data_IF_743831454743
#
_entry.id   IF_743831454743
#
_cell.length_a   1.000
_cell.length_b   1.000
_cell.length_c   1.000
_cell.angle_alpha   90.00
_cell.angle_beta   90.00
_cell.angle_gamma   90.00
#
_symmetry.space_group_name_H-M   'P 1'
#
loop_
_entity.id
_entity.type
_entity.pdbx_description
1 polymer ?
#
# COMPACT_ATOMS: atom_id res chain seq x y z
N UNK A 1 -4.30 5.75 -30.64
CA UNK A 1 -2.78 6.45 -30.56
C UNK A 1 -2.44 7.64 -29.98
N UNK A 2 -1.85 7.35 -28.79
CA UNK A 2 -1.01 8.38 -27.93
C UNK A 2 0.09 9.44 -27.99
N UNK A 3 0.21 10.50 -28.06
CA UNK A 3 1.08 11.14 -28.55
C UNK A 3 1.49 12.29 -27.58
N UNK A 4 2.66 12.14 -27.48
CA UNK A 4 3.69 13.31 -26.49
C UNK A 4 3.78 14.75 -27.39
N UNK A 5 3.01 15.67 -27.16
CA UNK A 5 3.20 16.86 -28.07
C UNK A 5 4.30 17.67 -28.02
N UNK A 6 4.85 18.37 -29.07
CA UNK A 6 5.54 19.04 -28.35
C UNK A 6 5.31 20.52 -29.65
N UNK A 7 6.62 21.62 -29.28
CA UNK A 7 5.64 23.23 -29.99
C UNK A 7 4.18 23.33 -29.12
N UNK A 8 3.67 24.55 -30.58
CA UNK A 8 2.50 25.95 -30.59
C UNK A 8 1.41 24.99 -31.06
N UNK A 9 1.75 23.88 -31.91
CA UNK A 9 1.20 23.21 -33.04
C UNK A 9 0.55 22.04 -32.64
N UNK A 10 -0.82 21.97 -32.28
CA UNK A 10 -1.25 20.52 -31.82
C UNK A 10 -2.20 20.14 -33.17
N UNK A 11 -2.37 20.78 -33.99
CA UNK A 11 -3.07 20.66 -35.05
C UNK A 11 -2.77 19.36 -35.90
N UNK A 12 -1.30 19.22 -35.75
CA UNK A 12 -0.17 17.97 -36.42
C UNK A 12 -0.90 16.66 -35.62
N UNK A 13 -1.83 16.84 -34.79
CA UNK A 13 -1.75 15.59 -33.70
C UNK A 13 -3.36 15.04 -34.06
N UNK A 14 -3.94 15.70 -35.00
CA UNK A 14 -5.41 15.71 -35.30
C UNK A 14 -5.32 14.45 -35.61
N UNK A 15 -7.15 13.29 -35.02
CA UNK A 15 -7.47 12.74 -34.84
C UNK A 15 -6.92 11.66 -33.81
N UNK A 16 -5.58 12.11 -32.95
CA UNK A 16 -4.85 10.94 -32.13
C UNK A 16 -6.15 10.81 -30.85
N UNK A 17 -5.74 9.66 -30.42
CA UNK A 17 -6.54 9.31 -29.01
C UNK A 17 -6.74 10.20 -28.26
N UNK A 18 -5.40 10.45 -27.74
CA UNK A 18 -5.09 11.24 -26.46
C UNK A 18 -3.52 12.00 -26.69
N UNK A 19 -3.34 13.11 -26.40
CA UNK A 19 -1.88 13.79 -26.55
C UNK A 19 -2.02 14.37 -25.25
N UNK A 20 -0.67 14.20 -24.50
CA UNK A 20 0.00 14.59 -23.03
C UNK A 20 0.89 15.81 -22.98
N UNK A 21 0.15 17.04 -23.43
CA UNK A 21 0.97 18.56 -23.07
C UNK A 21 1.42 18.72 -21.92
N UNK A 22 2.70 19.30 -21.33
CA UNK A 22 2.81 19.66 -19.96
C UNK A 22 1.88 20.55 -19.88
N UNK A 23 1.88 21.83 -18.84
CA UNK A 23 1.34 23.10 -18.60
C UNK A 23 1.60 24.07 -19.46
N UNK A 24 2.84 24.22 -19.74
CA UNK A 24 3.68 25.48 -20.90
C UNK A 24 3.19 25.24 -22.25
N UNK A 25 3.31 24.11 -22.70
CA UNK A 25 3.12 23.37 -23.76
C UNK A 25 1.44 23.90 -24.33
N UNK A 26 0.80 23.53 -23.12
CA UNK A 26 -1.12 23.29 -23.25
C UNK A 26 -0.80 25.34 -22.93
N UNK A 27 -0.40 26.22 -22.37
CA UNK A 27 -0.83 27.70 -22.49
C UNK A 27 -0.10 28.25 -23.47
N UNK A 28 0.28 27.69 -23.96
CA UNK A 28 1.01 28.22 -25.42
C UNK A 28 0.15 27.81 -26.50
N UNK A 29 -0.66 27.16 -26.22
CA UNK A 29 -2.03 27.31 -27.25
C UNK A 29 -2.72 27.15 -27.40
N UNK A 30 -3.75 26.90 -26.05
CA UNK A 30 -4.90 27.06 -25.37
C UNK A 30 -5.19 28.56 -25.20
N UNK A 31 -3.70 29.54 -24.77
CA UNK A 31 -3.91 30.72 -23.72
C UNK A 31 -3.47 30.29 -22.63
N UNK A 32 -3.16 31.50 -21.73
CA UNK A 32 -2.83 31.17 -20.10
C UNK A 32 -4.36 31.30 -19.37
N UNK A 33 -4.47 30.64 -18.14
CA UNK A 33 -5.69 29.73 -17.74
C UNK A 33 -5.26 29.95 -16.54
N UNK A 34 -6.25 30.96 -15.57
CA UNK A 34 -5.67 31.34 -13.97
C UNK A 34 -6.61 30.12 -13.43
N UNK A 35 -7.36 29.53 -13.56
CA UNK A 35 -8.34 28.34 -12.62
C UNK A 35 -8.52 27.14 -13.64
N UNK A 36 -9.54 26.43 -12.78
CA UNK A 36 -9.69 24.82 -13.83
C UNK A 36 -11.00 25.26 -14.59
N UNK A 37 -11.89 26.66 -14.60
CA UNK A 37 -12.77 25.93 -15.52
C UNK A 37 -12.10 26.85 -16.87
N UNK A 38 -11.22 27.66 -16.66
CA UNK A 38 -10.76 28.41 -17.70
C UNK A 38 -9.94 27.13 -18.33
N UNK A 39 -9.08 26.46 -17.42
CA UNK A 39 -8.49 25.09 -18.29
C UNK A 39 -9.54 24.34 -19.41
N UNK A 40 -10.51 23.48 -18.02
CA UNK A 40 -11.72 23.08 -19.19
C UNK A 40 -12.23 23.30 -20.14
N UNK A 41 -12.82 24.69 -20.39
CA UNK A 41 -13.04 25.37 -21.67
C UNK A 41 -11.86 25.53 -22.42
N UNK A 42 -10.70 25.75 -22.29
CA UNK A 42 -9.86 25.60 -22.96
C UNK A 42 -9.34 23.81 -23.53
N UNK A 43 -9.64 23.38 -22.78
CA UNK A 43 -9.44 21.40 -23.13
C UNK A 43 -10.14 21.13 -24.01
N UNK A 44 -11.78 21.50 -23.80
CA UNK A 44 -12.58 20.97 -24.39
C UNK A 44 -12.60 21.94 -26.00
N UNK A 45 -12.21 22.92 -26.05
CA UNK A 45 -11.79 23.74 -27.44
C UNK A 45 -10.64 22.48 -27.98
N UNK A 46 -9.46 22.47 -27.78
CA UNK A 46 -8.65 21.45 -28.37
C UNK A 46 -8.82 20.46 -28.36
N UNK A 47 -9.94 19.93 -27.88
CA UNK A 47 -10.29 18.41 -27.89
C UNK A 47 -11.17 18.41 -29.43
N UNK A 48 -12.01 19.47 -29.25
CA UNK A 48 -12.59 19.78 -30.35
C UNK A 48 -12.34 20.25 -32.15
N UNK A 49 -11.07 21.02 -31.96
CA UNK A 49 -9.97 21.55 -32.50
C UNK A 49 -9.08 20.38 -33.22
N UNK A 50 -8.78 19.96 -32.74
CA UNK A 50 -7.85 18.70 -32.82
C UNK A 50 -8.39 17.21 -33.02
N UNK A 51 -9.52 16.55 -33.15
CA UNK A 51 -10.39 15.63 -33.44
C UNK A 51 -10.31 14.60 -32.44
N UNK A 52 -9.58 15.27 -30.83
CA UNK A 52 -9.36 14.22 -29.97
C UNK A 52 -10.54 13.28 -29.05
N UNK A 53 -9.86 12.03 -28.92
CA UNK A 53 -10.76 11.35 -27.51
C UNK A 53 -10.64 12.02 -26.24
N UNK A 54 -9.54 11.97 -25.79
CA UNK A 54 -8.71 12.71 -24.15
C UNK A 54 -7.86 13.66 -24.54
N UNK A 55 -7.55 14.93 -23.78
CA UNK A 55 -6.75 15.47 -23.64
C UNK A 55 -5.87 15.29 -21.99
N UNK A 56 -4.71 14.94 -21.79
CA UNK A 56 -4.13 14.59 -20.82
C UNK A 56 -3.25 15.85 -20.19
N UNK A 57 -3.77 17.19 -19.40
CA UNK A 57 -2.44 17.92 -19.34
C UNK A 57 -1.74 18.01 -18.12
N UNK A 58 -0.40 17.71 -17.71
CA UNK A 58 0.73 17.36 -17.17
C UNK A 58 0.88 18.81 -16.36
N UNK A 59 0.33 18.93 -14.96
CA UNK A 59 0.21 20.25 -14.26
C UNK A 59 1.56 20.51 -12.84
N UNK A 60 2.63 19.73 -13.52
CA UNK A 60 4.20 19.55 -12.44
C UNK A 60 3.03 19.81 -11.16
N UNK A 61 3.70 20.45 -9.98
CA UNK A 61 3.41 19.77 -8.52
C UNK A 61 1.54 20.08 -8.64
N UNK A 62 0.79 20.54 -9.17
CA UNK A 62 -0.64 20.71 -9.29
C UNK A 62 -1.33 19.01 -10.02
N UNK A 63 -0.17 18.15 -10.24
CA UNK A 63 -1.02 17.02 -10.87
C UNK A 63 -1.01 17.12 -12.25
N UNK A 64 -2.26 16.26 -12.71
CA UNK A 64 -2.89 16.12 -13.64
C UNK A 64 -4.00 16.68 -14.26
N UNK A 65 -4.42 17.17 -15.44
CA UNK A 65 -5.57 16.99 -15.86
C UNK A 65 -6.18 15.96 -17.13
N UNK A 66 -7.23 15.36 -16.91
CA UNK A 66 -7.60 14.18 -18.44
C UNK A 66 -8.85 15.40 -18.32
N UNK A 67 -9.34 15.47 -18.96
CA UNK A 67 -10.22 16.06 -20.48
C UNK A 67 -11.03 15.10 -21.74
N UNK A 68 -11.99 14.79 -21.60
CA UNK A 68 -12.62 14.01 -22.30
C UNK A 68 -13.60 14.63 -23.70
N UNK A 69 -14.08 14.34 -24.72
CA UNK A 69 -14.87 14.78 -25.55
C UNK A 69 -16.57 14.86 -25.08
N UNK A 70 -16.76 13.66 -23.96
CA UNK A 70 -17.63 13.96 -23.34
C UNK A 70 -18.33 15.10 -22.88
N UNK A 71 -17.01 16.12 -22.43
CA UNK A 71 -16.91 17.15 -21.41
C UNK A 71 -16.94 16.77 -19.99
N UNK A 72 -16.27 15.58 -20.01
CA UNK A 72 -15.97 15.13 -18.65
C UNK A 72 -14.57 15.14 -18.48
N UNK A 73 -14.41 15.94 -17.07
CA UNK A 73 -12.96 16.10 -16.66
C UNK A 73 -12.07 15.92 -15.40
N UNK A 74 -10.99 15.12 -15.22
CA UNK A 74 -10.78 14.41 -13.65
C UNK A 74 -9.57 15.54 -13.49
N UNK A 75 -9.18 15.63 -12.34
CA UNK A 75 -8.50 16.49 -11.82
C UNK A 75 -8.05 15.68 -10.67
N UNK A 76 -6.36 15.24 -10.60
CA UNK A 76 -5.72 14.20 -10.11
C UNK A 76 -4.80 14.91 -9.34
N UNK A 77 -4.48 15.43 -8.41
CA UNK A 77 -3.53 15.73 -8.20
C UNK A 77 -2.46 15.23 -7.54
N UNK A 78 -0.77 15.97 -7.84
CA UNK A 78 0.41 15.69 -7.97
C UNK A 78 0.21 14.69 -6.24
N UNK A 79 0.78 13.68 -6.21
CA UNK A 79 1.33 12.75 -4.95
C UNK A 79 3.04 12.70 -4.93
N UNK A 80 3.40 13.51 -5.58
CA UNK A 80 4.89 13.29 -5.15
C UNK A 80 5.53 14.11 -4.02
N UNK A 81 6.01 13.24 -2.98
CA UNK A 81 6.32 13.60 -1.56
C UNK A 81 8.08 14.46 -1.78
N UNK A 82 8.29 14.37 -2.74
CA UNK A 82 10.09 14.90 -2.67
C UNK A 82 9.74 15.09 -4.28
N UNK A 83 10.29 16.29 -4.95
CA UNK A 83 11.16 16.53 -6.47
C UNK A 83 12.25 17.09 -6.33
N UNK A 84 12.97 15.64 -6.75
CA UNK A 84 14.34 15.58 -6.79
C UNK A 84 14.79 15.90 -8.41
N UNK A 85 13.97 15.33 -9.82
CA UNK A 85 14.59 15.62 -11.12
C UNK A 85 13.13 15.51 -11.75
N UNK A 86 12.65 16.27 -12.94
CA UNK A 86 11.99 16.18 -13.49
C UNK A 86 11.89 15.58 -14.85
N UNK A 87 13.35 14.93 -14.92
CA UNK A 87 13.93 14.37 -16.48
C UNK A 87 13.09 13.21 -16.20
N UNK A 88 12.38 13.06 -17.76
CA UNK A 88 11.67 11.60 -17.94
C UNK A 88 10.72 11.46 -17.84
N UNK A 89 9.95 12.53 -17.11
CA UNK A 89 8.65 12.18 -16.17
C UNK A 89 7.43 11.86 -16.92
N UNK A 90 7.58 12.85 -18.03
CA UNK A 90 6.38 12.52 -19.65
C UNK A 90 6.33 11.48 -20.54
N UNK A 91 7.89 11.02 -20.71
CA UNK A 91 7.76 9.09 -21.35
C UNK A 91 7.36 8.48 -20.75
N UNK A 92 7.51 9.00 -18.77
CA UNK A 92 6.96 7.77 -17.94
C UNK A 92 5.74 7.94 -18.08
N UNK A 93 4.91 8.73 -18.06
CA UNK A 93 2.96 9.30 -18.13
C UNK A 93 2.59 8.38 -19.54
N UNK A 94 3.11 8.75 -20.55
CA UNK A 94 2.84 8.34 -21.82
C UNK A 94 3.07 6.77 -21.72
N UNK A 95 4.20 6.30 -21.44
CA UNK A 95 4.62 4.69 -21.31
C UNK A 95 3.31 4.08 -20.27
N UNK A 96 3.51 4.44 -19.47
CA UNK A 96 2.85 3.77 -18.16
C UNK A 96 0.65 3.93 -19.13
N UNK A 97 0.48 5.27 -19.52
CA UNK A 97 -0.42 4.89 -20.10
C UNK A 97 -1.19 4.08 -21.47
N UNK A 98 -0.07 4.02 -22.24
CA UNK A 98 -0.17 2.70 -23.14
C UNK A 98 -0.15 1.41 -22.99
N UNK A 99 -0.02 1.08 -21.75
CA UNK A 99 0.20 -0.50 -20.85
C UNK A 99 -0.79 -0.52 -20.62
N UNK A 100 -1.31 0.38 -19.75
CA UNK A 100 -2.56 0.75 -18.46
C UNK A 100 -4.15 0.35 -20.05
N UNK A 101 -4.00 1.59 -21.13
CA UNK A 101 -5.38 1.06 -21.85
C UNK A 101 -4.99 0.14 -22.86
N UNK A 102 -3.74 -0.57 -23.36
CA UNK A 102 -3.39 -1.74 -24.28
C UNK A 102 -3.78 -3.21 -22.73
N UNK A 103 -3.26 -2.62 -21.71
CA UNK A 103 -4.06 -4.15 -20.95
C UNK A 103 -5.27 -3.74 -20.79
N UNK A 104 -6.80 -3.30 -21.74
CA UNK A 104 -8.09 -3.19 -21.49
C UNK A 104 -8.85 -1.71 -20.44
N UNK A 105 -7.34 -1.14 -19.44
CA UNK A 105 -8.03 -0.27 -18.18
C UNK A 105 -9.04 0.63 -18.87
N UNK A 106 -9.82 1.43 -18.53
CA UNK A 106 -10.63 2.85 -18.53
C UNK A 106 -9.44 3.86 -18.59
N UNK A 107 -9.67 4.95 -19.27
CA UNK A 107 -8.46 6.05 -19.18
C UNK A 107 -8.42 6.74 -18.31
N UNK A 108 -9.34 6.92 -17.33
CA UNK A 108 -8.98 7.76 -15.87
C UNK A 108 -8.53 6.74 -14.92
N UNK A 109 -8.47 5.37 -14.92
CA UNK A 109 -7.41 4.43 -14.23
C UNK A 109 -5.93 4.46 -14.91
N UNK A 110 -5.94 4.70 -15.77
CA UNK A 110 -4.77 4.70 -16.84
C UNK A 110 -3.86 5.88 -16.20
N UNK A 111 -4.33 7.21 -16.20
CA UNK A 111 -4.52 7.88 -15.86
C UNK A 111 -4.27 8.23 -14.36
N UNK A 112 -4.63 7.66 -13.36
CA UNK A 112 -4.16 7.76 -11.92
C UNK A 112 -3.00 6.92 -11.94
N UNK A 113 -2.87 5.54 -12.47
CA UNK A 113 -1.80 4.94 -12.38
C UNK A 113 -0.21 6.08 -13.02
N UNK A 114 -0.04 6.36 -14.49
CA UNK A 114 0.69 7.50 -14.77
C UNK A 114 0.66 8.45 -13.85
N UNK A 115 -0.56 9.53 -13.16
CA UNK A 115 0.20 10.36 -11.98
C UNK A 115 0.78 9.40 -11.13
N UNK A 116 0.56 8.37 -10.44
CA UNK A 116 1.24 7.84 -9.67
C UNK A 116 3.02 7.05 -10.04
N UNK A 117 2.99 6.65 -11.25
CA UNK A 117 4.17 6.55 -12.14
C UNK A 117 5.12 7.53 -12.49
N UNK A 118 4.89 8.75 -13.23
CA UNK A 118 5.42 10.43 -12.70
C UNK A 118 5.50 10.52 -11.57
N UNK A 119 4.96 10.24 -10.59
CA UNK A 119 5.53 10.61 -8.87
C UNK A 119 6.59 10.11 -8.42
N UNK A 120 6.34 8.80 -9.01
CA UNK A 120 7.76 7.80 -8.29
C UNK A 120 8.73 8.32 -9.17
N UNK A 121 9.29 8.41 -10.19
CA UNK A 121 10.18 8.69 -11.28
C UNK A 121 10.44 10.21 -11.12
N UNK A 122 9.97 11.02 -10.13
CA UNK A 122 10.36 12.83 -10.37
C UNK A 122 11.13 12.54 -8.97
N UNK A 123 11.08 11.52 -8.24
CA UNK A 123 11.59 10.93 -7.15
C UNK A 123 13.24 10.57 -6.92
N UNK A 124 13.48 10.14 -8.13
CA UNK A 124 14.58 9.74 -8.67
C UNK A 124 15.66 10.62 -9.59
N UNK A 125 16.98 10.27 -9.56
CA UNK A 125 18.22 11.15 -9.81
C UNK A 125 17.77 10.33 -12.07
N UNK A 126 17.69 11.61 -12.60
CA UNK A 126 18.12 11.24 -13.92
C UNK A 126 16.80 10.89 -14.48
N UNK A 127 17.23 9.87 -16.04
CA UNK A 127 16.31 8.95 -16.50
C UNK A 127 15.89 7.91 -15.99
N UNK A 128 15.29 7.72 -15.05
CA UNK A 128 14.89 6.46 -14.33
C UNK A 128 13.41 6.18 -14.88
N UNK A 129 13.38 4.66 -14.52
CA UNK A 129 12.31 3.88 -14.65
C UNK A 129 11.15 3.79 -13.55
N UNK A 130 10.18 3.74 -13.71
CA UNK A 130 9.50 2.98 -12.44
C UNK A 130 9.33 1.12 -12.73
N UNK A 131 9.14 0.51 -11.97
CA UNK A 131 8.75 -0.93 -11.91
C UNK A 131 7.37 -1.21 -11.71
N UNK A 132 7.26 -2.39 -12.18
CA UNK A 132 5.80 -2.96 -11.57
C UNK A 132 5.60 -3.09 -9.95
N UNK A 133 6.43 -3.74 -9.61
CA UNK A 133 6.15 -3.69 -8.20
C UNK A 133 6.47 -1.95 -7.26
N UNK A 134 7.15 -0.91 -7.97
CA UNK A 134 6.88 0.29 -7.51
C UNK A 134 5.73 0.96 -7.53
N UNK A 135 5.15 0.52 -8.58
CA UNK A 135 3.48 0.74 -9.03
C UNK A 135 2.59 0.35 -7.59
N UNK A 136 2.90 -0.86 -7.80
CA UNK A 136 1.93 -1.88 -6.98
C UNK A 136 2.31 -1.32 -5.53
N UNK A 137 3.42 -0.91 -5.18
CA UNK A 137 3.70 -0.30 -3.80
C UNK A 137 2.55 0.95 -3.80
N UNK A 138 3.58 1.69 -4.31
CA UNK A 138 2.45 3.65 -4.69
C UNK A 138 0.90 2.87 -4.21
N UNK A 139 0.35 2.13 -5.27
CA UNK A 139 -0.95 2.01 -5.40
C UNK A 139 -1.65 1.44 -3.90
N UNK A 140 -0.76 0.42 -3.21
CA UNK A 140 -0.74 -0.35 -2.09
C UNK A 140 -1.03 0.89 -1.02
N UNK A 141 0.16 1.96 -0.99
CA UNK A 141 0.14 3.10 0.19
C UNK A 141 -1.22 4.03 -0.52
N UNK A 142 -1.78 3.99 -1.44
CA UNK A 142 -3.01 4.75 -1.70
C UNK A 142 -4.27 4.02 -1.03
N UNK A 143 -4.40 2.84 -0.92
CA UNK A 143 -5.58 1.79 -0.76
C UNK A 143 -5.70 1.43 0.75
N UNK A 144 -4.34 0.82 0.92
CA UNK A 144 -4.32 0.28 2.77
C UNK A 144 -3.69 2.23 3.10
N UNK A 145 -4.95 2.66 3.97
CA UNK A 145 -4.86 3.24 5.18
C UNK A 145 -3.64 2.32 6.32
N UNK A 146 -2.69 3.12 6.84
CA UNK A 146 -1.41 2.13 7.54
C UNK A 146 -1.83 1.03 8.66
N UNK A 147 -3.29 1.09 8.48
CA UNK A 147 -3.49 -0.32 9.36
C UNK A 147 -4.43 -1.08 8.67
N UNK A 148 -4.61 -2.82 8.96
CA UNK A 148 -5.84 -3.54 8.54
C UNK A 148 -5.43 -4.74 8.04
N UNK A 149 -6.34 -5.82 7.55
CA UNK A 149 -6.10 -7.12 6.97
C UNK A 149 -5.57 -7.26 5.65
N UNK A 150 -4.04 -7.51 5.49
CA UNK A 150 -3.72 -7.49 4.35
C UNK A 150 -2.90 -9.05 3.83
N UNK A 151 -3.00 -9.06 2.38
CA UNK A 151 -2.10 -10.56 1.97
C UNK A 151 -0.63 -10.39 2.20
N UNK A 152 -0.01 -11.80 2.26
CA UNK A 152 1.23 -12.29 2.12
C UNK A 152 2.60 -10.70 1.25
N UNK A 153 1.53 -11.10 0.04
CA UNK A 153 2.26 -10.22 -0.95
C UNK A 153 1.95 -8.57 -1.04
N UNK A 154 1.05 -8.64 0.11
CA UNK A 154 0.86 -7.12 -0.42
C UNK A 154 1.71 -6.64 1.21
N UNK A 155 1.83 -7.55 2.20
CA UNK A 155 2.44 -7.05 3.48
C UNK A 155 3.84 -7.19 3.01
N UNK A 156 4.57 -7.79 2.26
CA UNK A 156 6.03 -7.75 1.19
C UNK A 156 6.25 -6.28 0.83
N UNK A 157 5.18 -5.90 0.02
CA UNK A 157 5.39 -4.33 -0.62
C UNK A 157 5.21 -3.33 0.57
N UNK A 158 4.45 -3.44 1.42
CA UNK A 158 4.53 -2.48 2.85
C UNK A 158 5.36 -2.76 4.05
N UNK A 159 6.05 -3.20 4.12
CA UNK A 159 6.71 -3.84 4.72
C UNK A 159 8.35 -2.79 4.25
N UNK A 160 8.46 -3.44 3.02
CA UNK A 160 9.37 -2.45 2.20
C UNK A 160 9.25 -1.47 2.01
N UNK A 161 8.17 -0.82 1.97
CA UNK A 161 7.82 0.98 2.22
C UNK A 161 8.35 1.11 3.13
N UNK A 162 7.91 0.68 4.57
CA UNK A 162 8.14 1.34 5.81
C UNK A 162 9.50 0.98 6.26
N UNK A 163 10.67 0.40 5.50
CA UNK A 163 11.78 0.31 5.61
C UNK A 163 12.49 1.39 4.56
N UNK A 164 11.46 1.85 3.45
CA UNK A 164 12.36 2.84 2.87
C UNK A 164 12.06 4.08 3.47
N UNK A 165 11.02 4.19 4.64
CA UNK A 165 11.28 5.26 5.68
C UNK A 165 11.56 5.04 6.52
N UNK A 166 12.14 4.36 6.69
CA UNK A 166 12.98 4.43 8.32
C UNK A 166 12.69 3.69 9.34
N UNK A 167 11.00 3.33 9.26
CA UNK A 167 10.45 2.65 10.10
C UNK A 167 11.12 1.16 10.62
N UNK A 168 10.94 0.80 12.29
CA UNK A 168 10.94 -0.43 12.17
C UNK A 168 9.86 -1.34 12.48
N UNK A 169 10.13 -2.46 12.13
CA UNK A 169 8.75 -3.54 11.91
C UNK A 169 8.97 -4.74 13.32
N UNK A 170 7.95 -4.44 13.92
CA UNK A 170 7.57 -5.60 14.92
C UNK A 170 6.95 -6.54 14.25
N UNK A 171 7.20 -7.67 14.24
CA UNK A 171 6.39 -9.08 14.03
C UNK A 171 5.98 -9.73 15.35
N UNK A 172 5.10 -10.39 15.58
CA UNK A 172 4.56 -11.04 16.94
C UNK A 172 3.33 -11.89 15.75
N UNK A 173 3.17 -13.27 16.35
CA UNK A 173 2.01 -13.86 16.19
C UNK A 173 1.69 -15.09 17.43
N UNK A 174 0.15 -15.43 16.79
CA UNK A 174 -0.52 -15.96 17.79
C UNK A 174 -2.43 -16.62 16.95
N UNK A 175 -2.93 -17.36 17.81
CA UNK A 175 -4.03 -17.76 17.69
C UNK A 175 -5.38 -16.73 18.00
N UNK A 176 -4.76 -16.20 18.97
CA UNK A 176 -5.84 -14.40 19.44
C UNK A 176 -7.58 -15.22 19.47
N UNK A 177 -7.95 -16.22 19.88
CA UNK A 177 -9.46 -17.07 20.01
C UNK A 177 -10.14 -16.16 20.47
N UNK A 178 -9.88 -15.93 22.17
CA UNK A 178 -10.54 -15.02 22.65
C UNK A 178 -9.90 -13.78 22.93
N UNK A 179 -9.63 -13.18 22.40
CA UNK A 179 -9.15 -11.80 23.59
C UNK A 179 -9.56 -11.31 24.47
N UNK A 180 -8.72 -11.14 25.54
CA UNK A 180 -8.73 -10.48 26.94
C UNK A 180 -7.44 -9.72 26.81
N UNK A 181 -7.39 -8.70 28.18
CA UNK A 181 -6.92 -7.13 28.25
C UNK A 181 -5.16 -7.84 28.40
N UNK A 182 -4.99 -9.32 29.09
CA UNK A 182 -3.78 -9.64 28.51
C UNK A 182 -3.27 -9.49 27.00
N UNK A 183 -3.87 -10.25 25.74
CA UNK A 183 -3.70 -10.02 24.71
C UNK A 183 -3.39 -8.41 24.62
N UNK A 184 -4.22 -7.85 24.59
CA UNK A 184 -4.52 -6.33 24.04
C UNK A 184 -2.91 -5.47 24.90
N UNK A 185 -2.89 -5.51 26.51
CA UNK A 185 -1.74 -5.05 26.61
C UNK A 185 -0.31 -5.54 26.25
N UNK A 186 -0.56 -6.87 25.80
CA UNK A 186 0.96 -7.44 25.19
C UNK A 186 1.12 -6.98 23.86
N UNK A 187 0.51 -6.91 23.05
CA UNK A 187 0.09 -6.07 21.67
C UNK A 187 0.53 -4.57 21.54
N UNK A 188 0.18 -3.83 22.68
CA UNK A 188 0.34 -2.42 23.00
C UNK A 188 1.85 -2.42 23.15
N UNK A 189 2.38 -3.30 23.84
CA UNK A 189 3.64 -3.22 24.48
C UNK A 189 4.35 -3.59 23.29
N UNK A 190 4.22 -4.49 22.55
CA UNK A 190 4.86 -4.80 21.62
C UNK A 190 5.33 -3.74 20.83
N UNK A 191 3.61 -3.16 19.99
CA UNK A 191 3.23 -1.83 19.27
C UNK A 191 4.97 -0.54 19.71
N UNK A 192 5.12 -0.44 21.08
CA UNK A 192 6.09 0.42 21.21
C UNK A 192 7.86 0.09 21.34
N UNK A 193 7.71 -1.14 20.61
CA UNK A 193 9.11 -1.86 20.43
C UNK A 193 9.50 -0.79 18.84
N UNK A 194 8.41 -0.36 18.10
CA UNK A 194 8.87 -0.23 16.62
C UNK A 194 7.67 0.97 16.29
N UNK A 195 7.89 0.93 15.40
CA UNK A 195 7.03 1.78 14.67
C UNK A 195 5.78 1.39 13.69
N UNK A 196 6.28 0.03 13.07
CA UNK A 196 4.69 -1.14 12.69
C UNK A 196 4.89 -2.11 13.45
N UNK A 197 3.58 -2.54 13.84
CA UNK A 197 3.46 -4.30 14.47
C UNK A 197 2.90 -4.73 13.47
N UNK A 198 2.85 -5.99 13.10
CA UNK A 198 2.77 -7.20 12.18
C UNK A 198 1.76 -8.36 13.46
N UNK A 199 0.68 -8.60 13.50
CA UNK A 199 0.30 -9.99 13.82
C UNK A 199 -0.37 -10.58 12.86
N UNK A 200 0.91 -12.12 12.82
CA UNK A 200 0.25 -13.05 12.47
C UNK A 200 -0.92 -14.01 12.84
N UNK A 201 -1.77 -14.40 12.32
CA UNK A 201 -2.78 -14.85 13.28
C UNK A 201 -2.77 -16.82 12.56
N UNK A 202 -2.88 -17.73 13.09
CA UNK A 202 -3.15 -19.02 12.95
C UNK A 202 -4.65 -19.58 12.17
N UNK A 203 -4.75 -20.17 11.44
CA UNK A 203 -5.87 -20.45 10.79
C UNK A 203 -6.26 -21.75 11.44
N UNK A 204 -7.68 -21.85 11.27
CA UNK A 204 -8.45 -22.49 12.09
C UNK A 204 -8.38 -24.31 11.95
N UNK A 205 -7.60 -24.22 10.89
CA UNK A 205 -7.34 -25.64 11.20
C UNK A 205 -6.05 -26.19 11.95
N UNK A 206 -5.24 -25.26 11.72
CA UNK A 206 -3.64 -25.37 12.93
C UNK A 206 -4.00 -25.30 14.54
N UNK A 207 -4.90 -23.98 14.18
CA UNK A 207 -5.50 -24.40 15.97
C UNK A 207 -6.18 -25.45 16.28
N UNK A 208 -7.13 -26.08 15.72
CA UNK A 208 -7.70 -27.37 16.17
C UNK A 208 -6.67 -28.10 16.48
N UNK A 209 -5.21 -28.57 15.31
CA UNK A 209 -4.27 -29.18 15.56
C UNK A 209 -3.85 -29.41 16.91
N UNK A 210 -3.51 -27.92 17.23
CA UNK A 210 -2.35 -27.41 18.53
C UNK A 210 -3.18 -26.92 19.78
N UNK A 211 -4.17 -27.33 19.51
CA UNK A 211 -5.51 -26.99 20.83
C UNK A 211 -6.50 -27.87 21.14
N UNK A 212 -6.57 -28.69 20.02
CA UNK A 212 -7.85 -29.75 19.93
C UNK A 212 -9.18 -29.49 19.10
N UNK A 213 -10.08 -29.99 19.19
CA UNK A 213 -10.98 -29.75 17.92
C UNK A 213 -12.14 -28.65 18.38
N UNK A 214 -12.39 -28.38 19.87
CA UNK A 214 -13.13 -27.49 20.07
C UNK A 214 -12.71 -26.03 20.02
N UNK A 215 -11.19 -26.05 19.42
CA UNK A 215 -10.82 -24.63 19.35
C UNK A 215 -10.45 -24.61 18.04
N UNK A 216 -10.93 -23.26 17.38
CA UNK A 216 -11.14 -22.34 17.70
C UNK A 216 -12.50 -21.87 17.99
N UNK A 217 -12.79 -21.06 19.11
CA UNK A 217 -14.03 -20.32 19.18
C UNK A 217 -14.65 -19.26 18.23
N UNK A 218 -13.67 -18.57 17.92
CA UNK A 218 -14.06 -17.95 16.64
C UNK A 218 -13.30 -17.62 15.45
N UNK A 219 -14.24 -18.06 14.33
CA UNK A 219 -13.10 -17.88 13.46
C UNK A 219 -12.44 -16.95 12.66
N UNK A 220 -11.10 -17.92 11.97
CA UNK A 220 -10.53 -16.90 11.01
C UNK A 220 -10.18 -15.04 10.90
N UNK A 221 -11.71 -15.31 10.07
CA UNK A 221 -12.07 -13.82 9.62
C UNK A 221 -12.01 -12.68 10.70
N UNK A 222 -13.16 -13.71 11.77
CA UNK A 222 -13.23 -12.62 13.40
C UNK A 222 -12.15 -12.12 14.20
N UNK A 223 -11.32 -13.01 14.24
CA UNK A 223 -10.16 -13.32 14.96
C UNK A 223 -9.08 -11.61 14.47
N UNK A 224 -8.89 -11.83 12.98
CA UNK A 224 -8.41 -11.15 12.12
C UNK A 224 -9.28 -9.20 12.20
N UNK A 225 -10.30 -9.77 11.81
CA UNK A 225 -10.62 -8.53 12.06
C UNK A 225 -10.97 -7.54 13.46
N UNK A 226 -10.82 -8.00 14.84
CA UNK A 226 -10.51 -7.56 15.77
C UNK A 226 -9.25 -7.36 15.99
N UNK A 227 -8.41 -7.77 15.85
CA UNK A 227 -7.17 -7.17 15.58
C UNK A 227 -6.74 -6.31 14.65
N UNK A 228 -7.44 -6.04 13.43
CA UNK A 228 -7.32 -5.02 12.90
C UNK A 228 -7.63 -3.64 13.24
N UNK A 229 -8.75 -3.73 14.14
CA UNK A 229 -9.80 -2.85 15.20
C UNK A 229 -8.60 -2.15 15.98
N UNK A 230 -7.98 -2.74 16.51
CA UNK A 230 -6.50 -2.12 17.67
C UNK A 230 -5.69 -1.22 16.83
N UNK A 231 -6.25 0.03 17.32
CA UNK A 231 -5.47 1.57 17.02
C UNK A 231 -3.76 1.33 17.08
N UNK A 232 -3.36 0.29 17.55
CA UNK A 232 -1.46 -0.09 17.45
C UNK A 232 -0.95 -1.40 16.76
N UNK A 233 -2.16 -1.94 15.88
CA UNK A 233 -1.75 -2.99 15.21
C UNK A 233 -2.25 -2.66 13.75
N UNK A 234 -0.69 -2.22 13.02
CA UNK A 234 -0.67 -2.27 11.59
C UNK A 234 -1.26 -2.94 10.92
N UNK A 235 -0.88 -4.69 10.90
CA UNK A 235 -0.83 -5.11 9.76
C UNK A 235 -0.98 -6.83 10.40
N UNK A 236 -2.21 -7.30 9.66
CA UNK A 236 -2.50 -8.34 10.25
C UNK A 236 -2.74 -9.71 9.04
N UNK A 237 -2.07 -10.52 9.22
CA UNK A 237 -2.43 -12.03 7.97
C UNK A 237 -2.39 -13.34 8.46
N UNK A 238 -2.79 -13.88 7.88
CA UNK A 238 -3.02 -15.38 8.07
C UNK A 238 -1.87 -16.29 8.09
N UNK A 239 -1.78 -16.99 8.64
CA UNK A 239 -0.67 -18.70 8.41
C UNK A 239 -1.28 -19.42 8.69
N UNK A 240 -0.84 -20.67 7.61
CA UNK A 240 -1.39 -22.05 8.15
C UNK A 240 -0.36 -22.92 8.40
N UNK A 241 0.72 -22.73 8.36
CA UNK A 241 2.12 -23.47 8.95
C UNK A 241 1.83 -23.98 10.37
N UNK A 242 2.84 -24.70 10.55
CA UNK A 242 2.78 -25.16 12.18
C UNK A 242 3.45 -24.17 13.23
N UNK A 243 3.95 -23.26 12.44
CA UNK A 243 5.24 -22.58 12.89
C UNK A 243 5.32 -21.67 12.01
N UNK A 244 5.12 -20.15 12.72
CA UNK A 244 5.33 -18.75 11.26
C UNK A 244 6.74 -18.81 10.41
N UNK A 245 8.27 -19.37 11.25
CA UNK A 245 9.35 -19.14 10.96
C UNK A 245 9.32 -19.29 9.41
N UNK A 246 8.64 -19.75 8.50
CA UNK A 246 8.67 -19.49 6.93
C UNK A 246 8.05 -18.04 6.80
N UNK A 247 7.37 -17.49 7.72
CA UNK A 247 7.13 -15.74 7.16
C UNK A 247 8.17 -14.91 7.67
N UNK A 248 8.60 -15.46 8.72
CA UNK A 248 9.23 -14.51 9.55
C UNK A 248 10.73 -14.15 8.77
N UNK A 249 11.33 -15.47 8.54
CA UNK A 249 12.10 -15.38 7.48
C UNK A 249 12.08 -14.92 6.07
N UNK A 250 11.06 -14.62 5.41
CA UNK A 250 10.70 -14.17 3.95
C UNK A 250 10.47 -12.64 4.66
N UNK A 251 9.95 -12.07 5.78
CA UNK A 251 9.58 -10.75 6.06
C UNK A 251 11.20 -10.34 6.53
N UNK A 252 11.57 -11.25 7.32
CA UNK A 252 12.97 -10.35 8.24
C UNK A 252 12.90 -9.12 9.38
N UNK A 253 11.73 -9.17 10.26
CA UNK A 253 11.22 -8.19 11.15
C UNK A 253 12.63 -7.66 11.54
N UNK A 254 12.28 -6.69 12.43
CA UNK A 254 13.39 -5.98 12.75
C UNK A 254 13.59 -6.12 14.31
N UNK A 255 12.28 -6.60 14.82
CA UNK A 255 12.00 -7.16 16.38
C UNK A 255 11.27 -8.39 16.22
N UNK A 256 11.78 -9.13 16.46
CA UNK A 256 10.58 -10.79 16.82
C UNK A 256 9.92 -10.55 18.36
N UNK A 257 8.70 -9.93 18.72
CA UNK A 257 8.37 -10.07 19.97
C UNK A 257 7.33 -11.46 20.52
N UNK A 258 7.33 -12.15 21.59
CA UNK A 258 6.47 -12.93 21.98
C UNK A 258 6.14 -12.91 23.37
N UNK A 259 5.07 -13.24 23.67
CA UNK A 259 4.70 -13.51 24.93
C UNK A 259 5.13 -14.80 25.89
N UNK A 260 5.58 -14.40 26.83
CA UNK A 260 5.61 -15.48 27.98
C UNK A 260 7.04 -15.93 28.78
N UNK A 261 7.01 -17.16 28.81
CA UNK A 261 8.30 -17.52 29.75
C UNK A 261 9.30 -18.45 28.38
N UNK A 262 9.02 -17.70 27.24
CA UNK A 262 9.42 -18.58 26.16
C UNK A 262 11.32 -18.63 26.38
N UNK A 263 12.09 -19.60 25.86
CA UNK A 263 13.23 -19.40 25.40
C UNK A 263 13.34 -18.65 23.93
N UNK A 264 14.23 -17.19 24.08
CA UNK A 264 14.58 -16.25 22.81
C UNK A 264 14.57 -16.86 22.00
N UNK A 265 15.68 -18.21 22.19
CA UNK A 265 16.78 -18.70 21.29
C UNK A 265 15.95 -20.15 20.32
N UNK A 266 14.90 -20.04 20.97
CA UNK A 266 14.19 -21.56 20.84
C UNK A 266 12.84 -21.31 20.05
N UNK A 267 12.72 -19.49 19.90
CA UNK A 267 11.37 -19.00 18.91
C UNK A 267 11.65 -19.86 17.45
N UNK A 268 10.72 -20.42 16.80
CA UNK A 268 10.89 -20.23 14.88
C UNK A 268 11.14 -19.21 14.47
N UNK A 269 11.87 -19.13 13.63
CA UNK A 269 12.39 -18.34 13.08
C UNK A 269 13.05 -16.83 13.59
N UNK A 270 13.65 -17.18 15.31
CA UNK A 270 14.68 -16.49 15.45
C UNK A 270 16.00 -16.21 15.21
N UNK A 271 16.63 -17.06 14.85
CA UNK A 271 17.71 -17.22 13.64
C UNK A 271 17.60 -16.29 12.43
N UNK A 272 16.87 -16.82 11.68
CA UNK A 272 16.49 -15.25 10.48
C UNK A 272 16.36 -14.25 10.61
N UNK A 273 15.69 -13.37 12.01
CA UNK A 273 15.82 -12.21 12.60
C UNK A 273 16.96 -11.84 13.25
N UNK A 274 18.05 -12.58 13.92
CA UNK A 274 19.29 -12.33 13.86
C UNK A 274 20.30 -12.48 12.65
N UNK A 275 20.35 -13.21 12.38
CA UNK A 275 21.09 -13.05 10.61
C UNK A 275 20.56 -11.89 10.13
N UNK A 276 19.40 -11.64 10.01
CA UNK A 276 19.25 -10.27 9.79
C UNK A 276 19.62 -9.12 10.38
N UNK A 277 20.02 -9.07 11.27
CA UNK A 277 20.44 -7.96 11.96
C UNK A 277 19.62 -7.36 12.75
N UNK A 278 18.29 -8.27 13.02
CA UNK A 278 17.10 -7.68 13.75
C UNK A 278 17.34 -8.32 15.44
N UNK A 279 16.40 -8.10 16.22
CA UNK A 279 16.07 -8.72 18.03
C UNK A 279 15.33 -9.52 17.92
N UNK A 280 15.56 -10.69 19.02
CA UNK A 280 13.94 -11.60 19.50
C UNK A 280 13.93 -10.97 21.14
N UNK A 281 12.90 -10.90 21.09
CA UNK A 281 12.36 -9.79 22.41
C UNK A 281 11.40 -11.08 23.73
N UNK A 282 11.27 -11.32 24.87
CA UNK A 282 9.90 -11.90 25.40
C UNK A 282 9.68 -11.17 26.40
N UNK A 283 8.25 -10.78 26.28
CA UNK A 283 7.57 -9.90 27.33
C UNK A 283 6.87 -11.44 27.67
N UNK A 284 7.17 -10.21 29.34
CA UNK A 284 6.35 -11.11 30.47
C UNK A 284 4.88 -10.51 30.29
N UNK A 285 3.73 -11.73 30.92
CA UNK A 285 2.95 -11.65 30.68
C UNK A 285 2.18 -10.95 31.96
N UNK A 286 1.34 -10.23 31.77
CA UNK A 286 0.56 -9.74 32.69
C UNK A 286 -0.41 -10.96 34.03
N UNK A 287 0.02 -11.03 34.70
CA UNK A 287 -0.25 -12.12 35.92
C UNK A 287 -2.36 -11.62 36.27
N UNK A 288 -2.87 -12.78 35.93
CA UNK A 288 -4.12 -13.08 36.17
C UNK A 288 -5.56 -13.29 35.26
N UNK A 289 -5.43 -12.86 33.92
CA UNK A 289 -6.26 -13.35 33.11
C UNK A 289 -5.52 -14.02 31.95
N UNK A 290 -6.07 -15.28 31.54
CA UNK A 290 -6.19 -16.62 30.67
C UNK A 290 -7.15 -16.58 29.69
N UNK A 291 -7.10 -16.69 28.42
CA UNK A 291 -8.33 -17.33 27.66
C UNK A 291 -9.40 -18.48 28.56
N UNK A 292 -8.04 -19.60 29.00
CA UNK A 292 -8.66 -20.90 29.88
C UNK A 292 -9.33 -20.27 30.94
N UNK A 293 -8.82 -19.73 31.99
CA UNK A 293 -9.68 -19.24 33.10
C UNK A 293 -10.97 -18.66 32.80
N UNK A 294 -11.22 -17.94 32.01
CA UNK A 294 -12.28 -16.97 31.42
C UNK A 294 -13.71 -18.07 31.31
N UNK A 295 -12.99 -19.23 30.29
CA UNK A 295 -14.00 -20.32 29.39
C UNK A 295 -14.32 -21.45 30.86
N UNK A 296 -12.94 -21.80 31.85
CA UNK A 296 -13.53 -22.70 33.16
C UNK A 296 -14.25 -21.54 33.87
N UNK A 297 -14.55 -20.54 34.09
CA UNK A 297 -14.93 -19.75 34.89
C UNK A 297 -17.28 -20.35 34.60
N UNK A 298 -16.86 -20.18 32.93
CA UNK A 298 -18.28 -20.07 32.92
C UNK A 298 -19.08 -21.50 32.66
N UNK A 299 -17.34 -22.64 32.46
CA UNK A 299 -18.05 -24.09 32.52
C UNK A 299 -18.31 -24.15 34.11
N UNK A 300 -17.69 -23.72 35.03
CA UNK A 300 -18.03 -24.02 36.32
C UNK A 300 -19.52 -22.77 37.22
N UNK A 301 -19.63 -22.50 36.18
CA UNK A 301 -21.21 -21.38 36.77
C UNK A 301 -22.38 -21.93 36.32
N UNK A 302 -23.06 -23.07 35.80
CA UNK A 302 -23.82 -23.75 35.51
C UNK A 302 -24.46 -24.80 37.00
#
# INVERSE_FOLDING_TARGET
VLLDPKGRDFSRYKGATLITPNWSEFEAVAGACGNNAELEAAAFKLIEDCELSHLLVTRGEQGMSLAASDQQVHHLPTRAREVFDVTGAGDTVIATLAVAMAAGQPVEAATALANLAAGIVVGKLGTASVSARELQRGLLEQRLAEHGVVSEEDLLLLVDAARDRGERIVFTNGCFDLLHAGHVTYLEQASKLGDRLVVAVNVDETVRQLKGPERPVNPLENRMHVLAALGFVDWVLPFAEETPERLICRLKPDLLVKGGDNDPDAIPGAGCVREAGGEVRVLSYIDGVSTTSIVDSIKQGS
#
